data_IF_038732878806
#
_entry.id   IF_038732878806
#
_cell.length_a   1.000
_cell.length_b   1.000
_cell.length_c   1.000
_cell.angle_alpha   90.00
_cell.angle_beta   90.00
_cell.angle_gamma   90.00
#
_symmetry.space_group_name_H-M   'P 1'
#
loop_
_entity.id
_entity.type
_entity.pdbx_description
1 polymer ?
#
# COMPACT_ATOMS: atom_id res chain seq x y z
N UNK A 1 48.87 20.19 -15.83
CA UNK A 1 48.15 19.69 -14.53
C UNK A 1 49.07 18.38 -14.35
N UNK A 2 50.36 18.00 -14.74
CA UNK A 2 51.33 17.21 -13.85
C UNK A 2 52.00 17.52 -13.15
N UNK A 3 52.11 19.47 -12.83
CA UNK A 3 52.98 19.91 -11.91
C UNK A 3 52.44 19.74 -10.79
N UNK A 4 51.02 19.58 -10.60
CA UNK A 4 49.89 19.89 -9.44
C UNK A 4 50.03 18.62 -8.80
N UNK A 5 51.03 18.46 -8.09
CA UNK A 5 50.97 16.80 -7.53
C UNK A 5 51.60 17.12 -5.41
N UNK A 6 51.12 16.54 -5.02
CA UNK A 6 51.70 16.40 -3.47
C UNK A 6 53.32 15.32 -3.76
N UNK A 7 53.63 15.67 -3.21
CA UNK A 7 55.14 14.94 -3.39
C UNK A 7 55.01 13.71 -2.60
N UNK A 8 54.21 13.44 -1.28
CA UNK A 8 54.05 12.94 -0.91
C UNK A 8 53.01 11.40 -1.25
N UNK A 9 51.83 11.96 -1.44
CA UNK A 9 51.21 11.03 -1.86
C UNK A 9 50.62 10.92 -3.22
N UNK A 10 51.37 11.44 -4.20
CA UNK A 10 51.23 11.97 -5.81
C UNK A 10 50.22 12.61 -6.06
N UNK A 11 48.94 12.75 -5.43
CA UNK A 11 47.97 12.59 -5.50
C UNK A 11 47.74 14.49 -6.06
N UNK A 12 46.63 14.80 -6.77
CA UNK A 12 46.70 16.30 -7.18
C UNK A 12 46.71 17.25 -5.64
N UNK A 13 47.03 18.56 -5.71
CA UNK A 13 46.85 19.09 -4.99
C UNK A 13 45.37 19.98 -4.62
N UNK A 14 44.48 19.07 -4.16
CA UNK A 14 43.11 19.82 -4.55
C UNK A 14 42.67 20.05 -3.03
N UNK A 15 43.16 20.18 -1.73
CA UNK A 15 42.77 20.10 -0.59
C UNK A 15 43.87 20.80 0.06
N UNK A 16 43.28 22.21 0.64
CA UNK A 16 44.07 22.84 1.83
C UNK A 16 43.81 22.77 3.00
N UNK A 17 44.98 22.92 3.40
CA UNK A 17 46.12 23.84 3.17
C UNK A 17 47.42 23.29 2.15
N UNK A 18 47.52 24.17 1.39
CA UNK A 18 48.97 23.85 0.46
C UNK A 18 50.31 24.58 0.94
N UNK A 19 51.08 23.40 1.45
CA UNK A 19 52.40 23.41 2.18
C UNK A 19 53.27 23.50 0.96
N UNK A 20 54.01 24.83 1.14
CA UNK A 20 55.45 24.59 0.09
C UNK A 20 56.51 24.43 0.71
N UNK A 21 57.58 23.51 0.84
CA UNK A 21 58.68 22.88 1.25
C UNK A 21 59.56 23.60 1.12
N UNK A 22 61.06 23.72 1.81
CA UNK A 22 61.69 24.92 1.17
C UNK A 22 62.51 24.32 0.11
N UNK A 23 62.45 22.85 -0.45
CA UNK A 23 63.17 21.96 -1.84
C UNK A 23 62.18 22.60 -2.99
N UNK A 24 61.10 23.52 -2.89
CA UNK A 24 60.42 23.61 -4.03
C UNK A 24 59.21 22.82 -4.19
N UNK A 25 59.31 21.27 -3.14
CA UNK A 25 58.02 20.41 -3.46
C UNK A 25 56.57 21.26 -2.75
N UNK A 26 55.40 20.50 -2.98
CA UNK A 26 54.50 21.22 -2.48
C UNK A 26 53.33 19.71 -1.88
N UNK A 27 53.22 19.92 -0.79
CA UNK A 27 52.00 19.07 0.17
C UNK A 27 50.66 19.69 0.46
N UNK A 28 49.68 18.70 -0.39
CA UNK A 28 48.67 18.70 -0.23
C UNK A 28 48.31 19.04 2.05
N UNK A 29 46.68 18.98 1.93
CA UNK A 29 46.38 19.25 3.34
C UNK A 29 46.51 18.18 4.01
N UNK A 30 45.93 16.98 3.74
CA UNK A 30 46.25 16.10 4.70
C UNK A 30 48.00 15.70 4.85
N UNK A 31 48.96 15.47 4.01
CA UNK A 31 50.11 15.22 3.83
C UNK A 31 50.74 16.11 4.94
N UNK A 32 50.22 17.53 4.98
CA UNK A 32 51.09 18.60 5.94
C UNK A 32 51.06 18.94 7.21
N UNK A 33 50.03 17.86 7.74
CA UNK A 33 49.72 17.32 9.44
C UNK A 33 51.28 16.58 9.85
N UNK A 34 51.90 16.45 9.37
CA UNK A 34 53.40 15.71 9.96
C UNK A 34 54.71 16.73 9.46
N UNK A 35 54.04 18.06 8.98
CA UNK A 35 55.22 18.86 7.83
C UNK A 35 55.29 19.65 9.52
N UNK A 36 57.25 20.26 8.91
CA UNK A 36 58.26 20.86 10.16
C UNK A 36 57.69 22.43 9.88
N UNK A 37 57.76 23.18 11.22
CA UNK A 37 57.58 24.57 11.17
C UNK A 37 58.11 25.49 10.20
N UNK A 38 59.08 24.32 9.65
CA UNK A 38 60.02 25.35 8.29
C UNK A 38 58.62 26.07 7.27
N UNK A 39 58.09 25.10 7.16
CA UNK A 39 56.57 25.20 5.91
C UNK A 39 55.98 26.44 5.66
N UNK A 40 55.52 26.93 4.41
CA UNK A 40 55.05 28.06 4.53
C UNK A 40 53.94 28.08 3.62
N UNK A 41 52.41 28.38 3.88
CA UNK A 41 51.73 28.70 3.70
C UNK A 41 51.24 29.74 2.42
N UNK A 42 50.99 29.27 0.97
CA UNK A 42 50.83 30.40 0.08
C UNK A 42 49.41 30.60 0.10
N UNK A 43 49.29 31.41 0.09
CA UNK A 43 47.40 31.23 -0.24
C UNK A 43 47.29 31.77 -1.42
N UNK A 44 47.85 32.77 -2.36
CA UNK A 44 48.24 32.79 -3.65
C UNK A 44 48.56 31.79 -4.47
N UNK A 45 48.45 30.91 -4.12
CA UNK A 45 48.97 29.89 -4.95
C UNK A 45 47.32 28.85 -4.99
N UNK A 46 47.19 28.66 -3.09
CA UNK A 46 45.96 27.93 -3.22
C UNK A 46 45.03 28.72 -4.14
N UNK A 47 44.35 29.78 -4.04
CA UNK A 47 43.93 31.26 -4.94
C UNK A 47 43.69 30.74 -6.14
N UNK A 48 44.86 30.75 -7.01
CA UNK A 48 45.10 29.84 -8.26
C UNK A 48 44.79 28.93 -8.41
N UNK A 49 44.88 27.37 -7.75
CA UNK A 49 44.55 26.37 -7.37
C UNK A 49 42.77 25.88 -7.44
N UNK A 50 42.35 27.35 -7.09
CA UNK A 50 40.85 26.96 -6.70
C UNK A 50 40.11 27.12 -8.04
N UNK A 51 40.73 27.95 -9.32
CA UNK A 51 40.21 28.31 -10.69
C UNK A 51 40.26 26.89 -11.51
N UNK A 52 41.00 25.73 -10.79
CA UNK A 52 41.34 24.36 -11.58
C UNK A 52 39.79 23.35 -11.28
N UNK A 53 40.08 22.64 -12.28
CA UNK A 53 39.42 21.59 -12.06
C UNK A 53 40.17 20.53 -11.94
N UNK A 54 39.63 19.23 -11.32
CA UNK A 54 40.40 18.04 -10.90
C UNK A 54 39.82 17.14 -11.17
N UNK A 55 40.51 16.15 -11.74
CA UNK A 55 40.12 14.77 -12.95
C UNK A 55 40.27 13.94 -11.19
N UNK A 56 38.82 13.23 -11.18
CA UNK A 56 38.81 11.89 -9.98
C UNK A 56 40.08 10.87 -10.23
N UNK A 57 40.22 10.75 -8.88
CA UNK A 57 41.36 9.72 -8.69
C UNK A 57 41.05 8.56 -9.47
N UNK A 58 40.18 7.97 -9.40
CA UNK A 58 39.88 6.61 -9.97
C UNK A 58 39.00 7.00 -11.21
N UNK A 59 39.43 7.68 -12.30
CA UNK A 59 39.58 8.48 -13.45
C UNK A 59 39.75 6.76 -14.82
N UNK A 60 40.73 6.33 -14.43
CA UNK A 60 41.63 5.47 -15.36
C UNK A 60 40.63 4.07 -14.64
N UNK A 61 39.83 4.24 -13.65
CA UNK A 61 38.94 2.81 -13.73
C UNK A 61 37.16 3.29 -14.04
N UNK A 62 37.19 4.16 -15.00
CA UNK A 62 36.09 5.26 -15.42
C UNK A 62 35.59 5.99 -14.88
N UNK A 63 35.87 7.06 -14.02
CA UNK A 63 34.98 8.27 -13.48
C UNK A 63 35.49 9.43 -14.33
N UNK A 64 34.81 9.69 -14.73
CA UNK A 64 34.58 11.11 -15.46
C UNK A 64 34.85 12.39 -15.57
N UNK A 65 34.55 12.19 -13.74
CA UNK A 65 33.86 13.28 -13.13
C UNK A 65 35.25 14.71 -12.96
N UNK A 66 34.90 15.68 -12.90
CA UNK A 66 35.85 16.65 -12.73
C UNK A 66 35.72 17.67 -12.10
N UNK A 67 36.13 18.18 -10.97
CA UNK A 67 35.52 18.41 -9.29
C UNK A 67 36.84 19.77 -9.28
N UNK A 68 35.83 20.44 -8.50
CA UNK A 68 36.89 21.91 -7.94
C UNK A 68 37.40 21.66 -6.52
N UNK A 69 38.33 22.34 -5.99
CA UNK A 69 39.12 22.52 -5.26
C UNK A 69 38.68 22.10 -3.56
N UNK A 70 38.51 21.11 -3.23
CA UNK A 70 37.97 20.95 -1.40
C UNK A 70 36.80 19.63 -2.07
N UNK A 71 36.43 19.72 -3.63
CA UNK A 71 35.29 19.05 -3.71
C UNK A 71 35.79 17.75 -3.19
N UNK A 72 36.69 17.60 -4.18
CA UNK A 72 37.25 16.14 -4.13
C UNK A 72 37.40 14.86 -3.45
N UNK A 73 37.71 15.62 -2.25
CA UNK A 73 37.54 14.56 -0.77
C UNK A 73 36.12 14.18 -0.74
N UNK A 74 35.17 14.43 -0.29
CA UNK A 74 33.54 13.95 -0.71
C UNK A 74 33.32 13.31 -2.03
N UNK A 75 33.76 13.61 -2.69
CA UNK A 75 33.56 12.73 -4.25
C UNK A 75 34.45 11.91 -3.88
N UNK A 76 35.05 11.39 -3.99
CA UNK A 76 36.29 10.63 -3.73
C UNK A 76 35.83 9.58 -2.64
N UNK A 77 34.81 9.81 -1.77
CA UNK A 77 34.58 9.07 -0.72
C UNK A 77 33.64 8.27 -0.93
N UNK A 78 32.78 8.89 -2.01
CA UNK A 78 31.07 8.20 -2.27
C UNK A 78 31.42 8.26 -4.27
N UNK A 79 32.32 8.00 -4.47
CA UNK A 79 32.69 7.91 -6.01
C UNK A 79 32.15 6.45 -6.21
N UNK A 80 31.48 6.23 -7.47
CA UNK A 80 30.81 4.66 -7.94
C UNK A 80 32.02 4.01 -8.11
N UNK A 81 33.20 4.56 -8.59
CA UNK A 81 34.40 3.65 -8.88
C UNK A 81 35.14 3.77 -8.05
N UNK A 82 34.91 4.10 -6.86
CA UNK A 82 36.13 3.52 -5.81
C UNK A 82 35.90 1.89 -5.31
N UNK A 83 36.98 1.38 -5.63
CA UNK A 83 36.89 -0.49 -5.31
C UNK A 83 36.44 -0.54 -3.81
N UNK A 84 35.75 -1.33 -3.95
CA UNK A 84 34.93 -1.71 -2.96
C UNK A 84 34.75 -3.47 -2.85
N UNK A 85 34.77 -3.80 -1.38
CA UNK A 85 35.13 -5.33 -0.74
C UNK A 85 33.41 -6.01 -1.31
N UNK A 86 33.46 -7.13 -1.98
CA UNK A 86 32.58 -7.53 -1.98
C UNK A 86 31.97 -8.04 -0.28
N UNK A 87 30.36 -7.89 -0.75
CA UNK A 87 29.57 -7.82 0.92
C UNK A 87 29.37 -9.18 1.51
N UNK A 88 29.44 -10.51 0.64
CA UNK A 88 29.28 -11.16 1.03
C UNK A 88 30.23 -12.44 1.29
N UNK A 89 30.17 -12.43 2.57
CA UNK A 89 31.00 -13.44 3.57
C UNK A 89 32.47 -13.14 3.42
N UNK A 90 33.26 -13.89 4.47
CA UNK A 90 35.04 -13.18 4.22
C UNK A 90 35.22 -14.49 3.27
N UNK A 91 34.72 -15.26 2.48
CA UNK A 91 35.45 -16.28 1.85
C UNK A 91 35.40 -15.49 0.40
N UNK A 92 34.47 -14.61 0.05
CA UNK A 92 35.13 -14.10 -1.52
C UNK A 92 35.98 -12.29 -1.25
N UNK A 93 36.93 -12.13 -2.41
CA UNK A 93 38.06 -11.62 -2.16
C UNK A 93 37.81 -10.71 -3.25
N UNK A 94 36.59 -10.41 -3.93
CA UNK A 94 36.58 -9.66 -4.76
C UNK A 94 36.53 -8.36 -4.39
N UNK A 95 37.10 -7.22 -4.99
CA UNK A 95 36.85 -5.86 -5.08
C UNK A 95 37.18 -5.10 -6.45
N UNK A 96 36.22 -4.35 -6.43
CA UNK A 96 35.94 -3.65 -7.63
C UNK A 96 34.90 -2.26 -7.17
N UNK A 97 34.34 -2.05 -8.40
CA UNK A 97 33.41 -0.68 -8.72
C UNK A 97 32.06 -1.26 -8.87
N UNK A 98 31.08 0.00 -7.79
CA UNK A 98 29.82 -0.38 -7.96
C UNK A 98 29.34 -0.92 -9.22
N UNK A 99 29.55 -0.30 -10.40
CA UNK A 99 28.99 -0.68 -11.47
C UNK A 99 29.35 -2.09 -12.08
N UNK A 100 30.75 -2.50 -11.56
CA UNK A 100 31.16 -4.12 -11.80
C UNK A 100 30.14 -4.97 -10.45
N UNK A 101 29.35 -4.78 -9.90
CA UNK A 101 28.91 -5.54 -8.44
C UNK A 101 27.81 -6.42 -8.99
N UNK A 102 27.08 -6.11 -9.98
CA UNK A 102 25.75 -7.09 -10.22
C UNK A 102 26.44 -7.89 -11.17
N UNK A 103 27.87 -7.33 -11.57
CA UNK A 103 28.16 -8.63 -12.92
C UNK A 103 28.85 -9.51 -11.88
N UNK A 104 29.81 -9.23 -10.91
CA UNK A 104 30.15 -10.07 -10.00
C UNK A 104 28.95 -11.07 -9.07
N UNK A 105 28.42 -10.60 -8.56
CA UNK A 105 27.02 -11.33 -7.63
C UNK A 105 26.62 -12.13 -9.15
N UNK A 106 26.16 -12.19 -10.07
CA UNK A 106 26.20 -12.58 -11.52
C UNK A 106 26.48 -14.00 -11.72
N UNK A 107 27.77 -14.16 -11.62
CA UNK A 107 28.91 -14.66 -12.07
C UNK A 107 29.77 -16.20 -11.03
N UNK A 108 29.22 -15.01 -9.60
CA UNK A 108 29.98 -16.30 -7.83
C UNK A 108 29.11 -15.91 -7.10
N UNK A 109 28.14 -15.30 -7.07
CA UNK A 109 26.85 -15.59 -5.94
C UNK A 109 25.04 -15.67 -6.78
N UNK A 110 25.74 -16.14 -7.43
CA UNK A 110 23.70 -16.02 -8.56
C UNK A 110 23.06 -16.73 -7.79
N UNK A 111 22.85 -17.66 -6.61
CA UNK A 111 22.25 -17.87 -5.87
C UNK A 111 21.57 -16.63 -4.72
N UNK A 112 22.30 -16.22 -4.41
CA UNK A 112 21.93 -14.32 -3.96
C UNK A 112 20.88 -13.95 -4.60
N UNK A 113 20.84 -13.90 -5.81
CA UNK A 113 20.49 -13.13 -6.74
C UNK A 113 18.92 -13.44 -6.82
N UNK A 114 17.70 -11.81 -5.87
CA UNK A 114 16.28 -11.99 -6.00
C UNK A 114 15.84 -11.34 -6.67
N UNK A 115 14.63 -11.40 -6.84
CA UNK A 115 13.98 -10.61 -7.70
C UNK A 115 13.06 -9.48 -6.47
N UNK A 116 12.73 -9.84 -5.26
CA UNK A 116 12.51 -9.45 -4.06
C UNK A 116 13.24 -9.52 -3.21
N UNK A 117 13.47 -8.72 -1.94
CA UNK A 117 13.92 -8.80 -0.76
C UNK A 117 13.48 -9.11 -0.20
N UNK A 118 13.15 -10.75 0.68
CA UNK A 118 12.22 -11.43 1.24
C UNK A 118 13.32 -12.18 2.27
N UNK A 119 12.58 -12.06 4.04
CA UNK A 119 13.13 -13.13 4.71
C UNK A 119 12.53 -14.06 5.30
N UNK A 120 12.34 -14.74 5.82
CA UNK A 120 11.44 -16.07 6.72
C UNK A 120 11.84 -16.18 7.89
N UNK A 121 11.03 -16.08 8.84
CA UNK A 121 11.99 -16.74 10.21
C UNK A 121 11.65 -18.03 9.95
N UNK A 122 12.57 -18.51 11.11
CA UNK A 122 12.82 -19.94 11.23
C UNK A 122 13.27 -20.37 13.02
N UNK A 123 13.40 -21.63 13.25
CA UNK A 123 13.44 -21.72 14.55
C UNK A 123 14.89 -22.18 14.60
N UNK A 124 15.93 -21.35 13.72
CA UNK A 124 17.58 -21.56 13.60
C UNK A 124 18.10 -20.03 13.38
N UNK A 125 19.04 -19.53 14.11
CA UNK A 125 19.78 -18.55 14.17
C UNK A 125 19.89 -18.37 12.17
N UNK A 126 19.91 -17.05 11.50
CA UNK A 126 20.16 -16.96 10.31
C UNK A 126 20.63 -15.77 9.66
N UNK A 127 22.06 -16.20 9.01
CA UNK A 127 22.60 -14.88 8.48
C UNK A 127 22.66 -14.79 7.29
N UNK A 128 22.60 -13.46 6.10
CA UNK A 128 22.71 -13.78 5.15
C UNK A 128 22.73 -12.34 4.05
N UNK A 129 22.96 -12.43 3.10
CA UNK A 129 23.11 -11.19 1.75
C UNK A 129 22.32 -11.39 1.23
N UNK A 130 21.58 -10.92 0.49
CA UNK A 130 20.68 -10.60 -0.82
C UNK A 130 21.01 -9.57 -1.56
N UNK A 131 21.07 -9.93 -2.86
CA UNK A 131 21.38 -8.95 -3.99
C UNK A 131 20.20 -8.68 -4.66
N UNK A 132 19.32 -7.53 -4.31
CA UNK A 132 18.13 -7.86 -5.29
C UNK A 132 18.06 -6.96 -6.53
N UNK A 133 17.70 -6.94 -7.56
CA UNK A 133 17.63 -6.50 -9.02
C UNK A 133 16.09 -6.43 -9.08
N UNK A 134 15.34 -5.34 -8.92
CA UNK A 134 14.25 -5.02 -9.38
C UNK A 134 13.75 -3.74 -10.50
N UNK A 135 13.48 -4.61 -11.61
CA UNK A 135 13.23 -3.18 -12.53
C UNK A 135 14.42 -2.03 -12.73
N UNK A 136 15.37 -2.63 -12.73
CA UNK A 136 16.83 -1.57 -13.22
C UNK A 136 16.91 -0.58 -11.51
N UNK A 137 16.59 -1.33 -10.69
CA UNK A 137 17.18 -0.56 -9.03
C UNK A 137 17.72 -2.55 -8.52
N UNK A 138 18.72 -1.83 -8.31
CA UNK A 138 19.55 -2.48 -7.43
C UNK A 138 19.65 -2.21 -6.26
N UNK A 139 19.71 -3.06 -5.27
CA UNK A 139 20.12 -2.90 -3.48
C UNK A 139 20.56 -4.28 -3.01
N UNK A 140 21.30 -4.50 -1.69
CA UNK A 140 21.76 -5.09 -1.09
C UNK A 140 21.00 -5.07 0.50
N UNK A 141 20.37 -6.25 0.89
CA UNK A 141 19.97 -6.73 1.76
C UNK A 141 20.99 -7.83 2.80
N UNK A 142 21.50 -7.32 3.84
CA UNK A 142 22.53 -7.60 5.09
C UNK A 142 21.34 -8.06 5.72
N UNK A 143 21.56 -9.23 6.48
CA UNK A 143 20.37 -9.29 7.85
C UNK A 143 21.03 -10.85 8.74
N UNK A 144 20.85 -11.15 10.14
CA UNK A 144 21.04 -11.48 11.34
C UNK A 144 19.88 -12.18 12.17
N UNK A 145 19.39 -13.08 12.01
CA UNK A 145 18.20 -13.73 12.92
C UNK A 145 18.50 -14.10 13.99
N UNK A 146 18.11 -13.65 15.42
CA UNK A 146 18.26 -14.37 16.69
C UNK A 146 17.29 -15.09 16.55
N UNK A 147 16.87 -16.42 16.82
CA UNK A 147 15.43 -17.08 17.53
C UNK A 147 15.76 -16.93 18.63
N UNK A 148 16.63 -17.12 19.49
CA UNK A 148 16.53 -16.99 21.05
C UNK A 148 15.38 -15.76 21.30
N UNK A 149 15.90 -14.45 21.02
CA UNK A 149 15.19 -13.12 21.23
C UNK A 149 14.15 -12.45 20.11
N UNK A 150 13.78 -13.66 19.17
CA UNK A 150 13.23 -13.36 17.73
C UNK A 150 13.34 -11.98 17.32
N UNK A 151 14.45 -11.28 17.31
CA UNK A 151 14.80 -10.21 16.94
C UNK A 151 15.95 -10.71 15.28
N UNK A 152 15.22 -9.56 14.08
CA UNK A 152 15.83 -9.87 12.96
C UNK A 152 16.58 -8.12 13.17
N UNK A 153 17.92 -8.49 12.88
CA UNK A 153 19.39 -7.52 12.74
C UNK A 153 19.00 -7.25 10.98
N UNK A 154 18.94 -6.04 10.50
CA UNK A 154 18.89 -5.86 9.18
C UNK A 154 19.21 -4.65 8.90
N UNK A 155 20.31 -4.93 7.64
CA UNK A 155 20.79 -3.64 7.00
C UNK A 155 20.64 -3.56 5.47
N UNK A 156 19.68 -2.39 5.15
CA UNK A 156 19.45 -2.51 3.28
C UNK A 156 20.19 -0.89 3.05
N UNK A 157 20.96 -1.28 1.72
CA UNK A 157 22.08 -0.39 0.86
C UNK A 157 21.28 -0.40 -0.24
N UNK A 158 21.35 0.90 -1.13
CA UNK A 158 20.69 0.92 -2.35
C UNK A 158 22.46 1.21 -3.22
N UNK A 159 22.36 0.57 -4.56
CA UNK A 159 23.43 0.67 -5.53
C UNK A 159 23.43 1.72 -6.53
N UNK A 160 22.03 2.92 -6.31
CA UNK A 160 21.56 3.17 -7.75
C UNK A 160 22.26 4.70 -7.25
N UNK A 161 22.39 5.40 -8.51
CA UNK A 161 23.43 6.50 -8.90
C UNK A 161 22.75 7.76 -9.05
N UNK A 162 21.77 7.83 -9.88
CA UNK A 162 20.78 8.84 -10.20
C UNK A 162 19.35 9.17 -9.61
N UNK A 163 19.36 8.61 -8.27
CA UNK A 163 18.48 8.56 -7.15
C UNK A 163 18.40 9.69 -5.89
N UNK A 164 17.51 10.67 -5.89
CA UNK A 164 18.19 11.47 -5.03
C UNK A 164 17.76 11.29 -3.24
N UNK A 165 16.52 10.63 -3.28
CA UNK A 165 16.34 9.87 -1.81
C UNK A 165 15.63 8.61 -2.54
N UNK A 166 15.92 7.35 -2.00
CA UNK A 166 15.67 5.98 -1.75
C UNK A 166 14.60 5.76 -0.52
N UNK A 167 13.44 5.24 -0.49
CA UNK A 167 13.10 4.24 0.45
C UNK A 167 12.96 2.73 0.69
N UNK A 168 12.60 2.08 1.83
CA UNK A 168 12.24 1.05 1.80
C UNK A 168 10.63 0.77 2.37
N UNK A 169 10.16 0.04 1.62
CA UNK A 169 8.69 -0.54 2.21
C UNK A 169 8.97 -1.84 2.92
N UNK A 170 8.69 -1.83 4.14
CA UNK A 170 8.76 -3.15 5.02
C UNK A 170 7.66 -3.84 5.55
N UNK A 171 7.26 -4.71 4.66
CA UNK A 171 5.72 -5.66 5.32
C UNK A 171 6.18 -6.96 5.92
N UNK A 172 5.89 -7.05 7.06
CA UNK A 172 5.69 -8.38 8.10
C UNK A 172 4.48 -8.88 7.80
N UNK A 173 4.45 -10.30 7.10
CA UNK A 173 3.23 -11.24 6.43
C UNK A 173 3.17 -12.60 7.33
N UNK A 174 2.55 -12.71 7.79
CA UNK A 174 1.65 -14.27 8.63
C UNK A 174 1.69 -14.93 7.48
N UNK A 175 3.14 -16.11 7.87
CA UNK A 175 3.11 -16.97 6.54
C UNK A 175 1.72 -18.28 6.14
N UNK A 176 1.23 -18.82 7.36
CA UNK A 176 -0.10 -19.08 7.25
C UNK A 176 -1.28 -18.44 7.27
N UNK A 177 -1.19 -16.86 7.10
CA UNK A 177 -2.45 -16.33 7.37
C UNK A 177 -1.91 -15.07 6.56
N UNK A 178 -2.00 -14.79 5.04
CA UNK A 178 -1.39 -13.46 4.37
C UNK A 178 -2.12 -12.51 4.71
N UNK A 179 -3.59 -12.43 5.46
CA UNK A 179 -4.27 -11.44 5.82
C UNK A 179 -4.06 -10.77 6.79
N UNK A 180 -3.20 -10.98 7.73
CA UNK A 180 -2.75 -10.24 8.55
C UNK A 180 -1.32 -10.08 8.03
N UNK A 181 -1.20 -8.74 7.96
CA UNK A 181 -0.36 -7.90 7.46
C UNK A 181 -0.22 -6.89 7.93
N UNK A 182 0.84 -6.31 8.14
CA UNK A 182 1.97 -5.00 8.85
C UNK A 182 2.83 -4.54 8.30
N UNK A 183 2.51 -3.40 7.72
CA UNK A 183 3.25 -2.70 6.87
C UNK A 183 3.76 -1.33 7.93
N UNK A 184 5.35 -1.56 7.64
CA UNK A 184 6.37 -0.67 8.41
C UNK A 184 6.45 1.21 8.22
N UNK A 185 6.82 2.17 8.72
CA UNK A 185 7.13 3.27 8.18
C UNK A 185 8.00 2.91 7.15
N UNK A 186 7.83 3.41 6.26
CA UNK A 186 9.19 3.75 4.97
C UNK A 186 10.33 4.30 5.66
N UNK A 187 11.24 3.65 5.65
CA UNK A 187 12.74 4.13 5.63
C UNK A 187 13.94 4.51 4.69
N UNK A 188 14.33 5.82 4.94
CA UNK A 188 15.15 6.37 4.09
C UNK A 188 16.20 5.24 3.95
N UNK A 189 16.77 4.74 2.40
CA UNK A 189 17.73 3.93 2.32
C UNK A 189 19.24 4.88 1.99
N UNK A 190 20.19 4.10 3.09
CA UNK A 190 21.69 4.81 2.80
C UNK A 190 22.46 4.20 0.74
N UNK A 191 23.02 5.16 0.45
CA UNK A 191 24.20 4.66 -0.78
C UNK A 191 24.82 3.17 0.02
N UNK A 192 25.17 2.50 -0.92
CA UNK A 192 26.49 1.79 -0.76
C UNK A 192 27.44 2.13 -0.53
N UNK A 193 27.87 2.78 0.43
CA UNK A 193 29.81 3.07 0.97
C UNK A 193 30.47 2.59 1.23
N UNK A 194 30.55 1.00 1.58
CA UNK A 194 31.16 0.43 2.43
C UNK A 194 32.64 -0.10 2.04
N UNK A 195 33.34 1.10 3.31
CA UNK A 195 35.22 0.78 2.60
C UNK A 195 35.12 -0.35 3.67
N UNK A 196 34.81 -0.73 4.67
CA UNK A 196 35.41 -1.41 5.61
C UNK A 196 34.97 -2.82 6.42
N UNK A 197 33.41 -3.11 6.15
CA UNK A 197 32.65 -4.03 5.98
C UNK A 197 32.45 -5.40 6.16
N UNK A 198 33.52 -6.63 6.49
CA UNK A 198 33.49 -7.99 5.49
C UNK A 198 31.92 -8.47 6.83
N UNK A 199 32.14 -8.70 7.95
CA UNK A 199 31.07 -9.35 8.58
C UNK A 199 29.95 -8.77 9.19
N UNK A 200 28.60 -9.42 9.48
CA UNK A 200 27.81 -8.31 9.66
C UNK A 200 27.94 -8.33 11.12
N UNK A 201 28.61 -8.69 12.29
CA UNK A 201 29.10 -7.98 13.49
C UNK A 201 29.84 -6.71 13.14
N UNK A 202 30.51 -6.34 11.80
CA UNK A 202 31.00 -4.96 12.11
C UNK A 202 30.27 -3.73 11.37
N UNK A 203 28.79 -4.46 10.81
CA UNK A 203 27.55 -3.45 10.63
C UNK A 203 27.72 -2.48 11.93
N UNK A 204 28.21 -1.11 11.81
CA UNK A 204 27.25 -0.15 12.56
C UNK A 204 25.95 -0.02 12.67
N UNK A 205 25.79 -0.40 13.68
CA UNK A 205 23.99 -0.01 13.66
C UNK A 205 23.08 -0.63 12.92
N UNK A 206 23.22 -2.03 12.95
CA UNK A 206 22.16 -2.90 11.99
C UNK A 206 20.83 -2.51 13.10
N UNK A 207 19.55 -2.03 11.87
CA UNK A 207 18.38 -1.84 12.20
C UNK A 207 17.43 -2.94 13.12
N UNK A 208 17.31 -3.08 14.52
CA UNK A 208 16.45 -4.24 15.00
C UNK A 208 15.27 -4.33 14.77
N UNK A 209 14.43 -5.47 14.41
CA UNK A 209 12.80 -5.76 14.41
C UNK A 209 12.60 -6.75 15.34
N UNK A 210 11.94 -6.25 16.33
CA UNK A 210 11.77 -6.99 17.27
C UNK A 210 10.35 -7.55 16.91
N UNK A 211 10.42 -9.06 16.13
CA UNK A 211 9.36 -9.75 15.82
C UNK A 211 8.50 -9.96 16.92
N UNK A 212 9.04 -10.45 17.77
CA UNK A 212 8.17 -11.02 18.82
C UNK A 212 6.92 -9.95 19.63
N UNK A 213 7.16 -8.63 19.09
CA UNK A 213 6.64 -7.29 19.07
C UNK A 213 5.67 -7.37 18.23
N UNK A 214 5.21 -7.69 17.12
CA UNK A 214 4.45 -7.73 16.16
C UNK A 214 3.53 -8.87 15.99
N UNK A 215 4.04 -10.13 16.82
CA UNK A 215 2.82 -11.36 16.55
C UNK A 215 1.63 -11.10 17.24
N UNK A 216 1.57 -10.59 17.94
CA UNK A 216 0.05 -10.15 18.60
C UNK A 216 -0.82 -10.09 17.43
N UNK A 217 -0.15 -8.83 16.73
CA UNK A 217 -0.90 -8.50 15.73
C UNK A 217 -1.02 -8.98 14.46
N UNK A 218 -0.30 -9.99 14.24
CA UNK A 218 -0.28 -10.73 13.27
C UNK A 218 -1.08 -11.90 13.25
N UNK A 219 -1.78 -11.92 14.87
CA UNK A 219 -2.46 -13.17 15.05
C UNK A 219 -1.64 -14.59 15.14
N UNK A 220 -0.55 -14.58 15.80
CA UNK A 220 0.25 -15.51 16.51
C UNK A 220 0.68 -16.24 15.93
N UNK A 221 1.43 -16.32 14.31
CA UNK A 221 1.89 -16.59 13.66
C UNK A 221 2.93 -17.67 14.31
N UNK A 222 3.47 -18.93 13.68
CA UNK A 222 4.48 -19.59 14.06
C UNK A 222 5.77 -19.22 13.25
N UNK A 223 5.05 -18.80 12.04
CA UNK A 223 6.39 -18.20 11.06
C UNK A 223 5.91 -16.80 10.34
N UNK A 224 6.89 -15.48 10.20
CA UNK A 224 6.53 -14.18 9.71
C UNK A 224 7.35 -14.58 8.24
N UNK A 225 6.84 -13.91 7.00
CA UNK A 225 7.41 -13.74 5.80
C UNK A 225 7.95 -12.24 5.94
N UNK A 226 8.75 -11.57 5.62
CA UNK A 226 8.94 -9.60 5.74
C UNK A 226 9.92 -9.75 4.44
N UNK A 227 8.48 -9.09 3.69
CA UNK A 227 9.27 -8.26 2.59
C UNK A 227 9.60 -7.35 2.68
N UNK A 228 11.13 -6.67 2.10
CA UNK A 228 11.41 -5.32 1.67
C UNK A 228 11.40 -4.33 0.32
N UNK A 229 10.38 -4.01 -0.17
CA UNK A 229 10.13 -2.93 -1.43
C UNK A 229 11.27 -1.62 -1.22
N UNK A 230 11.90 -1.67 -2.50
CA UNK A 230 12.63 -0.69 -3.05
C UNK A 230 11.91 0.43 -3.51
N UNK A 231 11.99 1.32 -3.44
CA UNK A 231 11.17 2.96 -3.72
C UNK A 231 11.94 3.77 -4.10
N UNK A 232 11.46 4.74 -5.15
CA UNK A 232 12.33 6.16 -5.90
C UNK A 232 11.51 7.24 -5.23
N UNK A 233 11.80 7.55 -4.63
CA UNK A 233 10.61 8.97 -3.93
C UNK A 233 10.56 9.84 -4.86
N UNK A 234 9.75 10.17 -5.81
CA UNK A 234 9.81 10.89 -7.10
C UNK A 234 8.98 11.94 -5.85
N UNK A 235 9.54 13.23 -7.02
CA UNK A 235 9.36 14.47 -5.71
C UNK A 235 7.72 14.68 -5.66
N UNK A 236 7.42 15.00 -4.43
CA UNK A 236 5.68 15.12 -4.24
C UNK A 236 5.03 13.76 -4.35
N UNK A 237 5.27 12.88 -3.85
CA UNK A 237 4.56 11.49 -3.17
C UNK A 237 4.23 11.82 -1.34
N UNK A 238 3.40 11.81 -1.54
CA UNK A 238 2.62 11.50 -0.03
C UNK A 238 3.16 9.86 0.93
N UNK A 239 3.70 9.96 1.94
CA UNK A 239 3.58 8.20 2.48
C UNK A 239 2.35 7.73 2.38
N UNK A 240 2.22 6.64 1.94
CA UNK A 240 1.53 5.20 1.55
C UNK A 240 1.67 3.72 3.03
N UNK A 241 1.60 4.61 4.21
CA UNK A 241 2.08 4.22 5.54
C UNK A 241 0.33 4.04 6.33
N UNK A 242 0.22 2.52 6.94
CA UNK A 242 -1.02 2.67 7.57
C UNK A 242 -0.43 2.16 9.01
N UNK A 243 -0.87 3.04 10.16
CA UNK A 243 -0.70 3.37 11.32
C UNK A 243 -2.37 2.37 12.15
N UNK A 244 -1.66 0.88 12.25
CA UNK A 244 -2.49 0.56 13.23
C UNK A 244 -2.89 0.63 14.26
N UNK A 245 -2.02 1.45 15.23
CA UNK A 245 -2.26 2.03 16.26
C UNK A 245 -3.75 2.71 16.01
N UNK A 246 -3.68 3.38 15.50
CA UNK A 246 -4.25 4.96 15.28
C UNK A 246 -6.00 3.89 14.58
N UNK A 247 -6.02 2.34 13.95
CA UNK A 247 -6.92 2.09 12.86
C UNK A 247 -7.58 0.63 14.06
N UNK A 248 -6.89 0.61 15.15
CA UNK A 248 -7.30 -0.92 15.73
C UNK A 248 -8.96 -0.62 16.04
N UNK A 249 -8.90 0.85 17.06
CA UNK A 249 -10.09 1.46 17.21
C UNK A 249 -11.27 1.84 16.40
N UNK A 250 -10.62 1.56 14.98
CA UNK A 250 -11.91 2.47 14.31
C UNK A 250 -12.51 0.97 13.29
N UNK A 251 -13.06 0.17 14.06
CA UNK A 251 -14.27 -0.90 13.80
C UNK A 251 -14.91 -0.75 13.92
N UNK A 252 -16.46 -1.27 12.98
CA UNK A 252 -17.63 -1.29 12.61
C UNK A 252 -17.75 -2.09 14.03
N UNK A 253 -18.68 -2.00 15.12
CA UNK A 253 -19.85 -2.88 15.91
C UNK A 253 -20.14 -3.89 15.77
N UNK A 254 -20.53 -4.05 14.05
CA UNK A 254 -21.09 -5.05 13.74
C UNK A 254 -20.59 -6.23 12.59
N UNK A 255 -19.91 -5.83 12.29
CA UNK A 255 -18.42 -6.39 10.81
C UNK A 255 -17.22 -6.80 11.56
N UNK A 256 -17.05 -5.94 12.73
CA UNK A 256 -15.29 -5.60 12.84
C UNK A 256 -14.28 -5.13 11.76
N UNK A 257 -14.83 -5.02 10.89
CA UNK A 257 -14.40 -3.94 9.14
C UNK A 257 -14.07 -2.77 9.77
N UNK A 258 -12.73 -2.13 9.04
CA UNK A 258 -12.66 -0.48 9.38
C UNK A 258 -13.96 0.43 9.13
N UNK A 259 -13.99 1.03 9.76
CA UNK A 259 -15.25 2.03 9.61
C UNK A 259 -14.71 3.39 8.63
N UNK A 260 -15.22 3.47 7.38
CA UNK A 260 -14.78 3.82 6.30
C UNK A 260 -16.15 5.02 5.66
N UNK A 261 -15.83 6.20 5.36
CA UNK A 261 -17.39 7.22 4.99
C UNK A 261 -17.65 6.83 4.03
N UNK A 262 -18.50 7.09 4.21
CA UNK A 262 -19.75 7.45 5.43
C UNK A 262 -19.94 6.88 6.60
N UNK A 263 -20.17 7.52 7.69
CA UNK A 263 -20.15 6.30 8.74
C UNK A 263 -21.84 6.23 8.98
N UNK A 264 -22.29 5.58 9.70
CA UNK A 264 -23.56 5.09 10.57
C UNK A 264 -23.23 5.25 11.75
N UNK A 265 -24.61 5.50 12.48
CA UNK A 265 -24.81 4.99 13.69
C UNK A 265 -25.73 3.85 13.81
N UNK A 266 -25.95 3.18 14.67
CA UNK A 266 -27.00 1.92 15.02
C UNK A 266 -27.72 2.69 15.98
N UNK A 267 -29.34 2.68 15.82
CA UNK A 267 -30.02 3.54 16.35
C UNK A 267 -30.67 2.64 18.19
N UNK A 268 -30.21 1.35 17.84
CA UNK A 268 -30.30 0.53 19.23
C UNK A 268 -29.13 0.55 20.23
N UNK A 269 -28.02 0.66 20.08
CA UNK A 269 -26.71 0.61 20.74
C UNK A 269 -25.91 2.09 20.61
N UNK A 270 -26.04 2.91 19.63
CA UNK A 270 -25.52 4.17 19.61
C UNK A 270 -24.25 3.79 19.06
N UNK A 271 -23.61 3.02 18.78
CA UNK A 271 -22.50 2.52 18.36
C UNK A 271 -22.16 2.54 16.52
N UNK A 272 -20.85 3.15 16.50
CA UNK A 272 -20.37 3.36 14.78
C UNK A 272 -20.70 2.23 13.83
N UNK A 273 -21.60 2.28 12.73
CA UNK A 273 -21.43 0.77 12.31
C UNK A 273 -20.87 1.44 10.70
N UNK A 274 -20.33 0.56 9.96
CA UNK A 274 -19.37 1.03 8.37
C UNK A 274 -20.78 0.78 7.48
N UNK A 275 -20.25 1.82 6.48
CA UNK A 275 -21.19 1.52 5.21
C UNK A 275 -21.98 0.06 4.64
N UNK A 276 -21.34 -0.85 4.87
CA UNK A 276 -22.08 -1.94 4.62
C UNK A 276 -23.17 -2.31 5.21
N UNK A 277 -23.14 -2.26 6.69
CA UNK A 277 -23.73 -3.02 7.75
C UNK A 277 -24.67 -2.22 7.60
N UNK A 278 -24.49 -0.63 7.56
CA UNK A 278 -25.80 0.35 7.13
C UNK A 278 -26.75 -0.43 6.40
N UNK A 279 -26.26 -0.65 5.44
CA UNK A 279 -27.05 -0.96 3.99
C UNK A 279 -27.56 -2.10 3.99
N UNK A 280 -27.33 -3.23 4.89
CA UNK A 280 -27.65 -4.50 4.93
C UNK A 280 -29.25 -4.68 6.20
N UNK A 281 -29.27 -3.18 7.19
CA UNK A 281 -29.89 -3.49 8.11
C UNK A 281 -31.37 -2.20 7.98
N UNK A 282 -31.03 -1.18 6.99
CA UNK A 282 -32.03 -0.18 6.79
C UNK A 282 -32.33 0.26 7.75
N UNK A 283 -31.50 0.96 8.76
CA UNK A 283 -31.79 2.02 9.85
C UNK A 283 -31.22 3.58 10.02
N UNK A 284 -31.76 4.36 10.36
CA UNK A 284 -31.68 6.08 9.85
C UNK A 284 -30.66 6.80 9.96
N UNK A 285 -30.44 7.91 9.23
CA UNK A 285 -29.03 8.54 9.02
C UNK A 285 -28.93 9.47 10.59
N UNK A 286 -28.15 9.17 11.34
CA UNK A 286 -27.36 10.05 12.79
C UNK A 286 -26.15 10.75 12.20
N UNK A 287 -26.17 11.81 12.96
CA UNK A 287 -25.17 12.85 13.24
C UNK A 287 -24.01 11.89 14.04
N UNK A 288 -22.89 11.87 13.54
CA UNK A 288 -21.88 11.58 13.32
C UNK A 288 -21.09 12.39 14.50
N UNK A 289 -20.19 12.67 14.89
CA UNK A 289 -19.38 13.44 15.64
C UNK A 289 -18.17 13.79 14.22
N UNK A 290 -18.16 14.94 13.81
CA UNK A 290 -17.34 16.22 13.21
C UNK A 290 -15.60 15.62 13.09
N UNK A 291 -15.07 15.27 14.39
CA UNK A 291 -13.85 15.10 14.59
C UNK A 291 -13.55 13.98 14.73
N UNK A 292 -14.45 12.60 14.67
CA UNK A 292 -14.25 11.74 14.01
C UNK A 292 -14.00 11.02 12.55
N UNK A 293 -15.02 11.76 12.03
CA UNK A 293 -15.12 11.91 10.25
C UNK A 293 -13.68 12.46 9.87
N UNK A 294 -13.17 13.69 10.11
CA UNK A 294 -11.89 14.25 9.73
C UNK A 294 -10.77 13.50 10.06
N UNK A 295 -11.10 12.78 11.58
CA UNK A 295 -9.72 11.44 11.64
C UNK A 295 -9.48 10.64 10.53
N UNK A 296 -11.13 10.26 10.17
CA UNK A 296 -10.81 9.06 9.33
C UNK A 296 -10.72 9.27 8.03
N UNK A 297 -10.73 10.31 7.24
CA UNK A 297 -10.89 11.01 6.33
C UNK A 297 -9.50 11.16 5.90
N UNK A 298 -8.44 11.11 6.69
CA UNK A 298 -7.06 11.89 6.90
C UNK A 298 -6.42 10.49 6.99
N UNK A 299 -7.02 9.63 7.44
CA UNK A 299 -6.14 8.24 8.07
C UNK A 299 -6.08 7.01 6.89
N UNK A 300 -4.87 6.42 6.54
CA UNK A 300 -4.49 5.79 5.39
C UNK A 300 -5.39 4.27 6.00
N UNK A 301 -5.94 3.49 5.53
CA UNK A 301 -6.73 2.30 5.97
C UNK A 301 -6.10 1.29 4.50
N UNK A 302 -6.15 -0.06 5.01
CA UNK A 302 -5.69 -1.32 3.73
C UNK A 302 -7.22 -1.49 3.20
N UNK A 303 -6.82 -2.07 1.94
CA UNK A 303 -8.20 -2.50 1.42
C UNK A 303 -8.97 -4.02 2.59
N UNK A 304 -9.91 -3.55 2.63
CA UNK A 304 -10.89 -4.84 3.09
C UNK A 304 -10.73 -6.02 2.68
N UNK A 305 -10.68 -6.21 1.40
CA UNK A 305 -10.39 -7.58 -0.03
C UNK A 305 -9.47 -8.39 0.84
N UNK A 306 -9.07 -9.36 0.70
CA UNK A 306 -8.09 -10.67 1.09
C UNK A 306 -7.37 -10.75 0.09
N UNK A 307 -5.61 -10.21 0.13
CA UNK A 307 -4.65 -10.31 -1.13
C UNK A 307 -4.67 -9.15 -1.89
N UNK A 308 -5.41 -7.95 -1.66
CA UNK A 308 -5.34 -6.30 -1.92
C UNK A 308 -4.24 -5.55 -1.15
N UNK A 309 -3.13 -5.23 -1.53
CA UNK A 309 -2.26 -4.35 -1.18
C UNK A 309 -2.55 -3.27 -1.43
N UNK A 310 -3.92 -2.31 -1.86
CA UNK A 310 -4.03 -1.22 -2.11
C UNK A 310 -4.46 -0.72 -0.71
N UNK A 311 -3.75 0.83 -0.53
CA UNK A 311 -3.49 1.42 0.64
C UNK A 311 -4.51 2.64 -0.03
N UNK A 312 -4.87 3.51 0.79
CA UNK A 312 -6.02 5.06 0.45
C UNK A 312 -5.66 5.42 2.01
N UNK A 313 -5.91 6.75 1.99
CA UNK A 313 -7.32 7.25 2.73
C UNK A 313 -8.33 7.39 2.34
N UNK A 314 -9.43 7.28 4.13
CA UNK A 314 -10.45 6.29 4.04
C UNK A 314 -11.75 6.73 3.05
N UNK A 315 -11.34 8.52 2.74
CA UNK A 315 -12.60 9.35 0.88
C UNK A 315 -12.12 8.47 0.56
N UNK A 316 -10.84 7.70 -0.38
CA UNK A 316 -10.84 7.13 -1.65
C UNK A 316 -10.63 6.00 -1.81
N UNK A 317 -10.91 4.90 -0.38
CA UNK A 317 -11.14 3.53 -0.11
C UNK A 317 -12.07 3.24 -0.52
N UNK A 318 -13.03 3.63 0.12
CA UNK A 318 -14.71 3.04 -0.89
C UNK A 318 -14.51 2.95 -1.88
N UNK A 319 -14.30 3.47 -2.85
CA UNK A 319 -14.39 3.94 -4.03
C UNK A 319 -13.35 2.27 -5.08
N UNK A 320 -12.44 2.11 -4.13
CA UNK A 320 -11.66 1.21 -4.42
C UNK A 320 -11.82 -0.36 -4.10
N UNK A 321 -12.51 0.13 -2.70
CA UNK A 321 -13.12 -1.40 -2.49
C UNK A 321 -14.59 -2.29 -3.05
N UNK A 322 -15.65 -1.00 -3.61
CA UNK A 322 -16.31 -1.57 -4.35
C UNK A 322 -15.87 -1.58 -5.42
N UNK A 323 -14.92 -1.20 -5.99
CA UNK A 323 -14.60 -1.83 -7.76
C UNK A 323 -13.12 -2.63 -7.35
N UNK A 324 -12.75 -3.29 -6.33
CA UNK A 324 -11.85 -3.92 -5.96
C UNK A 324 -12.12 -5.39 -6.71
N UNK A 325 -10.43 -5.97 -7.57
CA UNK A 325 -11.06 -7.30 -8.15
C UNK A 325 -11.04 -8.60 -7.59
N UNK A 326 -10.59 -8.35 -5.56
CA UNK A 326 -10.43 -9.10 -5.02
C UNK A 326 -12.05 -8.97 -3.86
N UNK A 327 -12.71 -8.79 -4.55
CA UNK A 327 -14.06 -8.26 -4.14
C UNK A 327 -14.38 -9.94 -3.63
N UNK A 328 -15.25 -9.72 -2.53
CA UNK A 328 -16.02 -10.72 -2.39
C UNK A 328 -17.31 -10.46 -2.09
N UNK A 329 -18.45 -11.48 -1.84
CA UNK A 329 -19.84 -11.04 -2.24
C UNK A 329 -20.77 -11.85 -1.77
N UNK A 330 -21.50 -11.76 -0.19
CA UNK A 330 -22.51 -12.81 0.34
C UNK A 330 -23.36 -12.80 -0.41
N UNK A 331 -23.83 -14.28 -0.47
CA UNK A 331 -25.09 -14.46 -1.48
C UNK A 331 -26.75 -14.11 -0.48
N UNK A 332 -27.52 -13.55 -1.25
CA UNK A 332 -28.49 -12.78 -0.15
C UNK A 332 -29.72 -14.07 -0.28
N UNK A 333 -29.64 -15.29 -1.05
CA UNK A 333 -30.29 -16.42 -0.63
C UNK A 333 -29.92 -17.26 0.09
N UNK A 334 -29.16 -17.98 -0.09
CA UNK A 334 -28.48 -19.33 1.26
C UNK A 334 -27.81 -18.57 2.24
N UNK A 335 -27.49 -17.23 2.11
CA UNK A 335 -26.25 -16.22 3.21
C UNK A 335 -25.30 -17.18 3.70
N UNK A 336 -24.43 -18.37 2.59
CA UNK A 336 -23.39 -19.42 2.86
C UNK A 336 -22.13 -18.52 2.12
N UNK A 337 -21.10 -18.59 2.62
CA UNK A 337 -19.55 -18.14 2.10
C UNK A 337 -19.26 -16.89 0.83
N UNK A 338 -18.17 -16.29 1.43
CA UNK A 338 -17.93 -14.91 0.18
C UNK A 338 -17.49 -15.69 -0.58
N UNK A 339 -18.50 -15.17 -1.89
CA UNK A 339 -18.46 -15.50 -3.28
C UNK A 339 -17.32 -14.82 -3.92
N UNK A 340 -16.09 -15.42 -4.21
CA UNK A 340 -15.52 -14.22 -5.70
C UNK A 340 -16.01 -13.91 -6.81
N UNK A 341 -16.14 -12.51 -6.57
CA UNK A 341 -16.50 -11.72 -7.91
C UNK A 341 -16.88 -12.63 -9.20
N UNK A 342 -15.88 -13.37 -9.82
CA UNK A 342 -16.08 -13.98 -11.00
C UNK A 342 -16.71 -15.19 -10.85
N UNK A 343 -16.65 -15.64 -9.86
CA UNK A 343 -18.26 -16.92 -9.64
C UNK A 343 -19.61 -16.82 -8.98
N UNK A 344 -19.98 -15.30 -8.31
CA UNK A 344 -21.12 -14.84 -8.15
C UNK A 344 -22.58 -15.24 -8.95
N UNK A 345 -21.92 -15.25 -10.21
CA UNK A 345 -22.97 -15.65 -11.22
C UNK A 345 -23.40 -16.95 -11.59
N UNK A 346 -22.21 -17.67 -11.55
CA UNK A 346 -22.19 -19.05 -11.25
C UNK A 346 -23.33 -19.59 -10.21
N UNK A 347 -22.51 -18.71 -9.30
CA UNK A 347 -23.70 -19.28 -7.95
C UNK A 347 -24.85 -19.09 -8.08
N UNK A 348 -25.10 -18.09 -7.97
CA UNK A 348 -26.79 -17.42 -7.80
C UNK A 348 -27.64 -18.13 -8.70
N UNK A 349 -26.99 -18.46 -10.21
CA UNK A 349 -27.87 -19.49 -11.00
C UNK A 349 -28.20 -20.63 -10.57
N UNK A 350 -27.33 -20.90 -9.51
CA UNK A 350 -27.31 -22.45 -8.36
C UNK A 350 -29.56 -22.33 -7.93
N UNK A 351 -29.20 -20.94 -7.45
CA UNK A 351 -30.93 -20.98 -6.63
C UNK A 351 -31.71 -20.36 -7.49
N UNK A 352 -32.05 -21.29 -8.86
CA UNK A 352 -32.90 -21.44 -10.07
C UNK A 352 -34.63 -21.06 -9.12
N UNK A 353 -34.92 -21.71 -8.67
CA UNK A 353 -35.85 -21.33 -8.21
C UNK A 353 -36.19 -19.42 -7.60
N UNK A 354 -35.40 -18.82 -7.45
CA UNK A 354 -35.47 -17.54 -7.15
C UNK A 354 -34.82 -16.29 -8.21
N UNK A 355 -34.60 -17.44 -9.69
CA UNK A 355 -33.13 -16.45 -10.44
C UNK A 355 -34.46 -16.60 -12.17
N UNK A 356 -34.93 -15.10 -12.38
CA UNK A 356 -35.71 -15.14 -13.90
C UNK A 356 -34.38 -14.16 -14.61
N UNK A 357 -34.81 -14.72 -16.02
CA UNK A 357 -33.92 -13.40 -17.16
C UNK A 357 -35.25 -12.33 -17.59
N UNK A 358 -36.16 -11.92 -16.97
CA UNK A 358 -36.64 -11.15 -17.40
C UNK A 358 -37.29 -10.58 -16.20
N UNK A 359 -37.36 -9.05 -16.32
CA UNK A 359 -38.14 -8.52 -14.91
C UNK A 359 -39.30 -8.08 -15.20
N UNK A 360 -40.40 -9.12 -15.41
CA UNK A 360 -42.29 -8.60 -15.19
C UNK A 360 -42.30 -9.27 -13.35
N UNK A 361 -42.74 -8.67 -12.68
CA UNK A 361 -43.38 -9.30 -11.49
C UNK A 361 -44.66 -9.05 -11.46
N UNK A 362 -45.44 -9.85 -11.46
CA UNK A 362 -46.79 -10.10 -11.16
C UNK A 362 -46.33 -10.19 -9.25
N UNK A 363 -47.04 -9.51 -8.57
CA UNK A 363 -46.82 -9.67 -7.01
C UNK A 363 -48.12 -9.75 -6.44
N UNK A 364 -48.31 -10.81 -5.36
CA UNK A 364 -49.83 -10.48 -4.44
C UNK A 364 -49.20 -9.51 -2.96
N UNK A 365 -50.52 -8.81 -2.80
CA UNK A 365 -50.25 -7.64 -1.92
C UNK A 365 -49.97 -8.44 -0.36
N UNK A 366 -50.72 -9.16 -0.40
CA UNK A 366 -51.38 -9.95 0.81
C UNK A 366 -50.64 -11.31 1.47
N UNK A 367 -49.72 -11.70 1.13
CA UNK A 367 -49.22 -12.87 1.68
C UNK A 367 -47.49 -12.81 1.67
N UNK A 368 -47.31 -12.71 2.64
CA UNK A 368 -45.64 -13.37 2.83
C UNK A 368 -44.35 -12.63 2.53
N UNK A 369 -43.51 -12.59 2.88
CA UNK A 369 -42.06 -11.82 2.28
C UNK A 369 -41.51 -12.50 0.87
N UNK A 370 -41.39 -12.15 -0.36
CA UNK A 370 -41.46 -12.63 -1.17
C UNK A 370 -39.69 -11.79 -1.75
N UNK A 371 -38.83 -13.20 -1.39
CA UNK A 371 -37.46 -12.55 -2.22
C UNK A 371 -37.42 -13.49 -3.48
N UNK A 372 -37.29 -12.43 -4.74
CA UNK A 372 -36.24 -12.79 -5.80
C UNK A 372 -35.80 -12.04 -6.20
N UNK A 373 -34.37 -13.15 -6.64
CA UNK A 373 -33.10 -12.24 -7.75
C UNK A 373 -33.26 -12.12 -8.77
N UNK A 374 -32.29 -11.36 -9.53
CA UNK A 374 -32.87 -11.09 -11.07
C UNK A 374 -31.39 -10.62 -11.66
N UNK A 375 -30.78 -11.26 -12.64
CA UNK A 375 -29.71 -11.04 -13.59
C UNK A 375 -30.19 -9.47 -14.92
N UNK A 376 -29.61 -8.49 -14.56
CA UNK A 376 -29.89 -7.88 -15.70
C UNK A 376 -28.96 -8.12 -17.32
N UNK A 377 -29.50 -7.24 -18.26
CA UNK A 377 -28.24 -7.33 -19.27
C UNK A 377 -26.99 -6.43 -18.81
N UNK A 378 -25.63 -7.14 -18.96
CA UNK A 378 -24.53 -6.69 -18.48
C UNK A 378 -24.01 -6.92 -16.62
N UNK A 379 -24.37 -8.13 -16.50
CA UNK A 379 -23.85 -8.52 -15.23
C UNK A 379 -24.44 -7.92 -14.21
N UNK A 380 -25.55 -7.01 -14.16
CA UNK A 380 -25.94 -6.62 -12.96
C UNK A 380 -26.60 -7.27 -12.27
N UNK A 381 -26.65 -7.42 -10.67
CA UNK A 381 -27.72 -8.73 -10.19
C UNK A 381 -28.15 -7.67 -9.39
N UNK A 382 -29.60 -7.68 -9.62
CA UNK A 382 -30.64 -7.19 -8.79
C UNK A 382 -31.46 -7.91 -7.83
N UNK A 383 -31.31 -7.54 -6.57
CA UNK A 383 -32.09 -8.26 -5.50
C UNK A 383 -33.48 -7.77 -4.95
N UNK A 384 -34.30 -8.07 -4.96
CA UNK A 384 -35.70 -7.62 -4.48
C UNK A 384 -36.63 -8.25 -3.29
N UNK A 385 -36.66 -8.02 -2.03
CA UNK A 385 -36.88 -8.32 -1.19
C UNK A 385 -37.96 -7.30 -0.88
N UNK A 386 -39.42 -8.21 -0.97
CA UNK A 386 -40.92 -7.07 -0.36
C UNK A 386 -40.85 -7.30 1.28
N UNK A 387 -40.95 -6.51 1.75
CA UNK A 387 -41.73 -6.95 3.40
C UNK A 387 -43.05 -6.18 3.56
N UNK A 388 -44.08 -6.29 3.70
CA UNK A 388 -45.27 -6.18 4.21
C UNK A 388 -45.28 -5.61 5.73
N UNK A 389 -45.02 -4.23 6.05
CA UNK A 389 -45.02 -4.12 7.70
C UNK A 389 -46.31 -3.35 7.59
N UNK A 390 -47.49 -3.68 8.40
CA UNK A 390 -48.45 -3.37 9.25
C UNK A 390 -48.10 -2.47 10.44
N UNK A 391 -47.81 -1.19 10.05
CA UNK A 391 -47.83 -0.69 11.60
C UNK A 391 -48.55 -0.28 12.01
N UNK A 392 -49.04 -0.69 13.55
CA UNK A 392 -50.58 0.01 13.98
C UNK A 392 -49.83 1.25 14.77
N UNK A 393 -49.99 2.17 14.66
CA UNK A 393 -49.78 2.88 14.94
C UNK A 393 -51.28 3.51 15.54
N UNK A 394 -50.90 3.21 17.32
CA UNK A 394 -52.23 3.47 18.39
C UNK A 394 -52.77 4.94 17.93
N UNK A 395 -53.73 4.84 18.00
CA UNK A 395 -54.85 6.13 17.45
C UNK A 395 -55.27 7.04 16.14
N UNK A 396 -56.26 6.26 15.34
CA UNK A 396 -56.53 7.15 14.14
C UNK A 396 -55.23 6.84 13.04
N UNK A 397 -55.31 6.35 12.33
CA UNK A 397 -54.60 6.18 10.85
C UNK A 397 -54.63 4.91 10.37
N UNK A 398 -55.24 5.01 9.26
CA UNK A 398 -55.02 3.79 7.89
C UNK A 398 -53.59 2.89 7.75
N UNK A 399 -54.00 1.38 7.66
CA UNK A 399 -52.83 1.30 7.37
C UNK A 399 -51.15 1.64 6.85
N UNK A 400 -50.52 1.63 6.87
CA UNK A 400 -49.62 2.33 5.89
C UNK A 400 -48.59 0.75 5.48
N UNK A 401 -48.74 1.01 3.88
CA UNK A 401 -48.31 0.17 3.34
C UNK A 401 -46.76 0.21 3.08
N UNK A 402 -45.70 0.06 3.01
CA UNK A 402 -44.30 0.13 2.28
C UNK A 402 -43.93 -0.65 1.64
N UNK A 403 -42.98 -0.38 0.70
CA UNK A 403 -42.40 -1.44 -0.49
C UNK A 403 -41.06 -1.15 -0.23
N UNK A 404 -40.26 -2.08 0.25
CA UNK A 404 -39.01 -2.10 0.38
C UNK A 404 -38.22 -2.90 -1.24
N UNK A 405 -36.86 -1.93 -1.43
CA UNK A 405 -36.07 -2.57 -2.75
C UNK A 405 -34.62 -2.73 -2.09
N UNK A 406 -33.75 -3.61 -2.19
CA UNK A 406 -31.97 -3.68 -1.96
C UNK A 406 -31.47 -3.92 -3.41
N UNK A 407 -31.25 -2.82 -3.96
CA UNK A 407 -30.27 -2.93 -5.22
C UNK A 407 -28.85 -3.65 -4.38
N UNK A 408 -28.64 -4.25 -5.07
CA UNK A 408 -26.91 -4.78 -5.03
C UNK A 408 -26.66 -4.79 -6.58
N UNK A 409 -25.51 -4.73 -7.02
CA UNK A 409 -24.31 -5.06 -8.10
C UNK A 409 -23.30 -5.81 -8.19
N UNK A 410 -22.88 -6.35 -8.85
CA UNK A 410 -21.44 -6.90 -8.89
C UNK A 410 -20.56 -6.28 -9.32
N UNK A 411 -20.91 -4.94 -10.07
CA UNK A 411 -20.25 -4.18 -11.06
C UNK A 411 -20.45 -2.79 -10.51
N UNK A 412 -19.69 -1.88 -10.57
CA UNK A 412 -20.28 -0.41 -10.04
C UNK A 412 -21.02 0.14 -11.46
N UNK A 413 -22.18 0.93 -11.06
CA UNK A 413 -22.65 1.48 -12.18
C UNK A 413 -22.32 2.39 -12.80
N UNK A 414 -22.31 2.71 -14.19
CA UNK A 414 -21.78 3.72 -15.01
C UNK A 414 -22.11 5.19 -14.29
N UNK A 415 -21.61 6.16 -14.33
CA UNK A 415 -22.50 7.58 -13.56
C UNK A 415 -23.57 7.75 -14.08
N UNK A 416 -24.00 7.39 -15.20
CA UNK A 416 -25.13 7.73 -16.11
C UNK A 416 -26.34 6.59 -16.64
N UNK A 417 -26.26 5.69 -15.56
CA UNK A 417 -26.82 4.30 -15.64
C UNK A 417 -28.17 4.92 -14.97
N UNK A 418 -29.53 4.76 -15.51
CA UNK A 418 -30.58 5.36 -14.60
C UNK A 418 -31.42 4.00 -14.41
N UNK A 419 -31.91 3.48 -13.22
CA UNK A 419 -32.88 2.92 -13.16
C UNK A 419 -34.39 3.22 -12.99
N UNK A 420 -35.33 2.39 -13.96
CA UNK A 420 -36.46 3.25 -14.31
C UNK A 420 -37.41 1.55 -13.67
N UNK A 421 -38.50 2.38 -12.50
CA UNK A 421 -39.18 1.39 -12.50
C UNK A 421 -40.44 2.28 -12.71
N UNK A 422 -41.50 0.35 -13.51
CA UNK A 422 -42.52 0.89 -13.61
C UNK A 422 -43.64 -0.05 -13.19
N UNK A 423 -44.60 0.99 -12.96
CA UNK A 423 -46.09 0.14 -12.20
C UNK A 423 -46.60 0.20 -13.44
N UNK A 424 -47.77 -1.16 -13.20
CA UNK A 424 -49.08 -1.30 -14.31
C UNK A 424 -49.95 -1.65 -13.63
N UNK A 425 -50.98 -0.98 -13.48
CA UNK A 425 -52.57 -1.15 -12.75
C UNK A 425 -52.88 -1.96 -13.73
N UNK A 426 -53.42 -3.27 -13.57
CA UNK A 426 -54.02 -4.18 -14.22
C UNK A 426 -55.51 -3.92 -14.46
N UNK A 427 -56.44 -3.27 -13.46
CA UNK A 427 -57.88 -3.12 -13.77
C UNK A 427 -57.94 -1.66 -14.26
N UNK A 428 -57.03 -0.76 -14.36
CA UNK A 428 -57.53 0.66 -14.87
C UNK A 428 -56.33 1.16 -15.62
N UNK A 429 -55.39 0.28 -16.11
CA UNK A 429 -53.75 0.26 -17.09
C UNK A 429 -53.28 1.76 -17.00
N UNK A 430 -53.57 1.80 -15.61
CA UNK A 430 -52.70 3.20 -15.30
C UNK A 430 -51.04 2.35 -15.49
N UNK A 431 -50.18 3.37 -16.19
CA UNK A 431 -49.16 2.86 -15.50
C UNK A 431 -48.31 4.25 -14.59
N UNK A 432 -47.18 3.90 -13.55
CA UNK A 432 -46.30 4.88 -13.15
C UNK A 432 -45.21 4.42 -13.28
N UNK A 433 -44.09 5.31 -13.69
CA UNK A 433 -42.74 5.28 -13.61
C UNK A 433 -42.06 6.12 -12.69
N UNK A 434 -40.60 5.46 -11.81
CA UNK A 434 -39.90 6.05 -11.19
C UNK A 434 -38.58 5.83 -11.50
N UNK A 435 -37.73 6.95 -12.11
CA UNK A 435 -36.84 7.03 -12.65
C UNK A 435 -35.86 7.28 -11.04
N UNK A 436 -34.84 6.64 -11.18
CA UNK A 436 -33.71 6.87 -10.26
C UNK A 436 -32.26 6.29 -10.62
N UNK A 437 -31.42 7.27 -10.12
CA UNK A 437 -29.80 6.59 -9.88
C UNK A 437 -29.75 5.69 -9.37
N UNK A 438 -29.15 4.43 -9.37
CA UNK A 438 -29.19 3.53 -9.35
C UNK A 438 -27.99 3.74 -8.07
N UNK A 439 -28.56 3.41 -6.38
CA UNK A 439 -27.38 3.08 -5.42
C UNK A 439 -27.63 1.62 -4.79
N UNK A 440 -26.74 1.71 -3.76
CA UNK A 440 -26.78 0.65 -3.27
C UNK A 440 -28.06 1.05 -2.10
N UNK A 441 -29.28 -0.50 -2.01
CA UNK A 441 -30.47 -0.41 -1.60
C UNK A 441 -31.29 1.16 -1.47
N UNK A 442 -32.55 0.79 -2.23
CA UNK A 442 -33.07 2.40 -2.29
C UNK A 442 -34.84 1.39 -1.80
N UNK A 443 -35.54 2.03 -1.01
CA UNK A 443 -36.95 1.69 -0.33
C UNK A 443 -38.01 2.84 -1.15
N UNK A 444 -38.79 2.29 -1.42
CA UNK A 444 -39.75 3.25 -2.20
C UNK A 444 -41.47 3.14 -1.72
N UNK A 445 -41.82 4.07 -0.91
CA UNK A 445 -43.08 4.06 0.07
C UNK A 445 -44.12 4.04 -1.43
N UNK A 446 -45.42 3.16 -0.96
CA UNK A 446 -46.30 2.81 -1.85
C UNK A 446 -47.53 4.09 -1.66
N UNK A 447 -47.25 5.05 -0.51
CA UNK A 447 -47.83 6.25 -0.52
C UNK A 447 -47.81 7.43 -1.30
N UNK A 448 -46.67 6.69 -2.22
CA UNK A 448 -46.24 8.07 -3.53
C UNK A 448 -46.62 7.36 -4.73
N UNK A 449 -47.40 6.27 -4.47
CA UNK A 449 -48.32 6.06 -5.87
C UNK A 449 -49.64 6.38 -5.79
N UNK A 450 -50.51 6.38 -7.19
CA UNK A 450 -51.50 6.75 -7.37
C UNK A 450 -52.40 6.07 -6.43
N UNK A 451 -54.00 6.45 -6.08
CA UNK A 451 -54.15 5.86 -4.66
C UNK A 451 -55.34 4.70 -5.34
N UNK A 452 -55.38 4.28 -6.90
CA UNK A 452 -55.84 2.90 -7.10
C UNK A 452 -54.96 1.60 -6.74
N UNK A 453 -53.54 2.25 -6.68
CA UNK A 453 -52.76 1.30 -6.35
C UNK A 453 -52.57 0.40 -4.68
N UNK A 454 -53.79 1.48 -4.07
CA UNK A 454 -53.40 1.42 -2.24
C UNK A 454 -54.28 0.42 -2.26
N UNK A 455 -55.24 0.03 -2.97
CA UNK A 455 -56.64 -0.94 -2.14
C UNK A 455 -56.44 -1.98 -3.65
N UNK A 456 -55.26 -2.49 -4.76
CA UNK A 456 -55.80 -4.03 -5.10
C UNK A 456 -54.84 -4.92 -4.57
N UNK A 457 -55.42 -6.49 -4.95
CA UNK A 457 -54.47 -7.34 -4.45
C UNK A 457 -53.66 -7.69 -5.11
N UNK A 458 -53.30 -7.10 -6.15
CA UNK A 458 -52.37 -7.27 -7.52
C UNK A 458 -51.95 -6.29 -8.06
N UNK A 459 -50.16 -6.24 -8.22
CA UNK A 459 -49.60 -5.20 -9.34
C UNK A 459 -48.42 -6.05 -9.80
N UNK A 460 -48.14 -5.61 -10.67
CA UNK A 460 -47.32 -5.97 -11.94
C UNK A 460 -46.46 -4.70 -11.93
N UNK A 461 -45.01 -5.40 -11.55
CA UNK A 461 -44.30 -4.10 -11.27
C UNK A 461 -42.73 -4.40 -12.51
N UNK A 462 -42.40 -3.83 -13.60
CA UNK A 462 -41.43 -4.01 -14.40
C UNK A 462 -40.05 -2.93 -14.14
N UNK A 463 -39.18 -4.09 -13.65
CA UNK A 463 -37.53 -3.12 -14.24
C UNK A 463 -36.88 -3.01 -15.35
N UNK A 464 -36.78 -1.73 -15.83
CA UNK A 464 -35.43 -1.27 -16.13
C UNK A 464 -34.18 -0.46 -16.23
N UNK A 465 -33.29 -0.56 -16.98
CA UNK A 465 -31.93 -0.17 -16.63
C UNK A 465 -31.04 -0.03 -18.09
#
# INVERSE_FOLDING_TARGET
>A
MEKFRCFQCKNYLSLPPIVNLPDGNSLCGICSVSAEETTRKELAFENFLKTLLYPCKFKDIGCKERLKFGEVQDHDANCIYHPRICPVSSSCTWEGSIPEMPNHFANYHSDLIAKKMAFESADEDQSGCILACVDGMNGILKYYYDVSTRNLHYHIYHLNTDVQEMKVKISVINDADPEYRLDLKEDSLPFFNNSFYKDFSEILNPKPLALHSLFPVLNNPDYVRINMELRIVKSGESEQFVDYNLIKDLKCSWCLGYLLPPLYKNTTLGSPICFYCHNQFAEVECELNEELIEKVKKTNFPCRWRGCETIKHGVNLVDHELSCKLRMFMCPVCNEDMIKRECVISHVQQHGSYFENKVQIRTMLQENRIWKLFTLKNHHIIYISCEFQITHTSHIATPKSQFYFILNSVYKFKNDTTLIIQFEHDHCKTNFKIEMKPSMNRTVSLENLPPCFKNDKEILVVFQI
#
